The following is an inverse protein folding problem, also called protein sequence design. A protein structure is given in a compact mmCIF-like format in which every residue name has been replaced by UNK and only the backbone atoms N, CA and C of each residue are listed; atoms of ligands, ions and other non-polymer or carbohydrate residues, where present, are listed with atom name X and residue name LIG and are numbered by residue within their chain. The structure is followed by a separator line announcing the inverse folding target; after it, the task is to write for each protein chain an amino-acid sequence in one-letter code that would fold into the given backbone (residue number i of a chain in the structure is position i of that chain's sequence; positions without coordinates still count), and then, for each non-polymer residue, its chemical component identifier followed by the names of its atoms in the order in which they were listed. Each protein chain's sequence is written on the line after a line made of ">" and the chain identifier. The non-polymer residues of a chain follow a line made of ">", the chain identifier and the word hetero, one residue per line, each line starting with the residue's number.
data_IF_901976403355
#
_entry.id   IF_901976403355
#
_cell.length_a   1.000
_cell.length_b   1.000
_cell.length_c   1.000
_cell.angle_alpha   90.00
_cell.angle_beta   90.00
_cell.angle_gamma   90.00
#
_symmetry.space_group_name_H-M   'P 1'
#
loop_
_entity.id
_entity.type
_entity.pdbx_description
1 polymer ?
#
# COMPACT_ATOMS: atom_id res chain seq x y z
N UNK A 1 -20.24 -8.24 14.27
CA UNK A 1 -18.91 -7.30 14.54
C UNK A 1 -17.84 -7.19 12.79
N UNK A 2 -17.95 -8.02 11.75
CA UNK A 2 -17.24 -7.36 11.14
C UNK A 2 -17.54 -6.81 9.72
N UNK A 3 -18.80 -6.36 9.81
CA UNK A 3 -19.87 -5.63 8.97
C UNK A 3 -19.38 -4.26 9.28
N UNK A 4 -18.74 -3.76 10.71
CA UNK A 4 -18.63 -2.48 11.09
C UNK A 4 -17.56 -1.98 10.56
N UNK A 5 -17.39 -0.47 10.29
CA UNK A 5 -16.35 0.60 9.91
C UNK A 5 -15.10 0.31 11.39
N UNK A 6 -14.19 0.84 10.87
CA UNK A 6 -13.34 0.68 11.81
C UNK A 6 -13.86 1.97 13.23
N UNK A 7 -14.67 2.82 12.78
CA UNK A 7 -14.96 3.73 13.57
C UNK A 7 -16.10 3.22 14.65
N UNK A 8 -17.09 2.12 13.80
CA UNK A 8 -18.10 1.82 14.83
C UNK A 8 -17.60 0.45 15.90
N UNK A 9 -16.49 -0.16 15.46
CA UNK A 9 -15.67 -0.88 16.36
C UNK A 9 -15.17 -0.16 17.32
N UNK A 10 -14.38 0.83 16.91
CA UNK A 10 -14.34 1.74 18.44
C UNK A 10 -15.09 1.71 19.38
N UNK A 11 -16.10 2.62 19.08
CA UNK A 11 -17.38 2.98 19.52
C UNK A 11 -17.55 1.99 20.28
N UNK A 12 -17.72 0.00 19.68
CA UNK A 12 -18.15 -0.45 20.35
C UNK A 12 -17.45 -1.19 21.44
N UNK A 13 -16.30 -1.10 21.07
CA UNK A 13 -15.22 -1.63 22.27
C UNK A 13 -15.21 -0.62 23.82
N UNK A 14 -15.65 0.87 23.30
CA UNK A 14 -15.79 1.86 24.34
C UNK A 14 -17.42 1.61 25.21
N UNK A 15 -18.16 1.31 23.96
CA UNK A 15 -19.58 0.91 24.99
C UNK A 15 -19.64 -0.70 25.89
N UNK A 16 -18.30 -1.35 25.68
CA UNK A 16 -18.16 -2.47 26.24
C UNK A 16 -19.68 -3.66 25.04
N UNK A 17 -19.89 -3.34 24.03
CA UNK A 17 -20.49 -4.28 23.73
C UNK A 17 -20.19 -5.62 22.90
N UNK A 18 -18.70 -5.41 22.81
CA UNK A 18 -17.47 -6.73 23.11
C UNK A 18 -16.86 -6.38 23.17
N UNK A 19 -15.61 -7.28 23.78
CA UNK A 19 -14.20 -7.12 24.20
C UNK A 19 -13.46 -7.18 23.07
N UNK A 20 -11.98 -6.39 23.12
CA UNK A 20 -11.11 -6.85 22.22
C UNK A 20 -10.49 -7.91 21.87
N UNK A 21 -10.49 -8.81 22.95
CA UNK A 21 -10.55 -10.03 22.64
C UNK A 21 -11.41 -10.94 22.10
N UNK A 22 -12.91 -10.45 22.44
CA UNK A 22 -13.55 -11.06 21.01
C UNK A 22 -13.59 -10.62 19.79
N UNK A 23 -13.37 -9.15 19.75
CA UNK A 23 -13.46 -8.78 18.00
C UNK A 23 -11.86 -9.51 17.81
N UNK A 24 -10.99 -9.66 18.55
CA UNK A 24 -9.70 -10.50 17.80
C UNK A 24 -10.10 -11.87 17.18
N UNK A 25 -10.83 -12.43 18.23
CA UNK A 25 -10.75 -13.34 18.04
C UNK A 25 -11.84 -14.01 17.21
N UNK A 26 -12.52 -12.67 16.62
CA UNK A 26 -13.67 -12.96 15.57
C UNK A 26 -12.95 -13.07 14.31
N UNK A 27 -11.83 -11.86 13.90
CA UNK A 27 -10.99 -11.81 12.87
C UNK A 27 -10.57 -12.97 12.49
N UNK A 28 -9.49 -13.65 13.80
CA UNK A 28 -8.72 -14.61 13.94
C UNK A 28 -9.18 -15.76 13.24
N UNK A 29 -10.62 -15.96 13.35
CA UNK A 29 -11.78 -17.28 13.05
C UNK A 29 -12.11 -16.84 11.37
N UNK A 30 -11.86 -15.83 11.03
CA UNK A 30 -11.90 -15.37 9.59
C UNK A 30 -11.03 -15.51 9.13
N UNK A 31 -10.04 -15.20 9.42
CA UNK A 31 -8.70 -15.52 8.45
C UNK A 31 -8.89 -17.01 8.37
N UNK A 32 -9.04 -17.78 9.07
CA UNK A 32 -8.90 -19.32 9.15
C UNK A 32 -9.68 -19.75 8.49
N UNK A 33 -11.13 -19.21 8.08
CA UNK A 33 -11.94 -19.68 7.23
C UNK A 33 -11.59 -19.12 5.70
N UNK A 34 -11.26 -18.24 5.48
CA UNK A 34 -11.57 -17.68 4.23
C UNK A 34 -10.24 -17.21 3.56
N UNK A 35 -9.18 -17.13 4.39
CA UNK A 35 -7.47 -16.89 3.94
C UNK A 35 -7.34 -18.26 2.69
N UNK A 36 -7.81 -20.17 3.01
CA UNK A 36 -7.39 -20.91 2.10
C UNK A 36 -8.02 -20.60 0.57
N UNK A 37 -9.29 -19.92 0.95
CA UNK A 37 -9.59 -19.75 -0.83
C UNK A 37 -9.39 -18.43 -1.22
N UNK A 38 -8.54 -17.50 -0.27
CA UNK A 38 -8.31 -16.24 -1.17
C UNK A 38 -6.64 -15.91 -0.92
N UNK A 39 -5.96 -16.62 -0.20
CA UNK A 39 -4.74 -15.87 -0.14
C UNK A 39 -3.97 -14.69 0.40
N UNK A 40 -5.02 -13.82 1.25
CA UNK A 40 -4.78 -12.63 1.37
C UNK A 40 -3.46 -12.41 2.93
N UNK A 41 -3.34 -13.54 3.71
CA UNK A 41 -2.61 -13.37 4.46
C UNK A 41 -0.91 -14.36 4.04
N UNK A 42 0.27 -14.16 4.79
CA UNK A 42 1.22 -14.98 4.59
C UNK A 42 1.51 -15.37 5.71
N UNK A 43 1.58 -14.49 7.45
CA UNK A 43 1.86 -14.74 8.48
C UNK A 43 0.67 -14.31 9.39
N UNK A 44 0.40 -15.34 10.51
CA UNK A 44 -1.09 -15.03 11.30
C UNK A 44 -0.09 -14.56 12.76
N UNK A 45 -0.44 -13.65 13.15
CA UNK A 45 0.09 -13.77 14.81
C UNK A 45 -0.60 -13.98 15.98
N UNK A 46 -1.56 -14.70 15.80
CA UNK A 46 -2.91 -15.16 16.61
C UNK A 46 -2.58 -14.81 18.30
N UNK A 47 -1.36 -15.79 18.41
CA UNK A 47 -0.41 -15.63 20.31
C UNK A 47 -0.67 -13.90 20.72
N UNK A 48 0.19 -13.26 19.88
CA UNK A 48 0.53 -12.25 20.17
C UNK A 48 -0.65 -11.13 19.89
N UNK A 49 -1.76 -11.10 18.68
CA UNK A 49 -2.89 -10.51 18.40
C UNK A 49 -3.47 -10.97 19.95
N UNK A 50 -3.68 -12.26 20.36
CA UNK A 50 -4.70 -12.37 21.83
C UNK A 50 -3.99 -11.87 22.95
N UNK A 51 -2.78 -11.66 22.64
CA UNK A 51 -1.82 -11.49 24.51
C UNK A 51 -2.23 -9.41 24.31
N UNK A 52 -2.01 -8.72 23.20
CA UNK A 52 -2.22 -7.63 23.08
C UNK A 52 -3.96 -7.31 23.24
N UNK A 53 -4.27 -7.82 22.73
CA UNK A 53 -6.25 -7.67 22.53
C UNK A 53 -6.34 -7.79 24.20
N UNK A 54 -5.98 -8.76 25.32
CA UNK A 54 -6.25 -8.96 26.22
C UNK A 54 -5.66 -7.70 27.34
N UNK A 55 -4.70 -6.70 27.14
CA UNK A 55 -3.90 -5.63 27.48
C UNK A 55 -4.88 -4.40 26.79
N UNK A 56 -5.60 -4.50 25.92
CA UNK A 56 -6.05 -3.57 25.43
C UNK A 56 -7.79 -3.74 25.83
N UNK A 57 -8.29 -4.45 26.42
CA UNK A 57 -9.69 -4.58 27.25
C UNK A 57 -8.80 -3.78 28.57
N UNK A 58 -7.66 -4.12 29.50
CA UNK A 58 -7.23 -3.44 30.64
C UNK A 58 -7.38 -1.99 30.32
N UNK A 59 -6.67 -1.30 29.21
CA UNK A 59 -6.68 -0.08 29.47
C UNK A 59 -7.61 0.63 28.98
N UNK A 60 -8.97 -0.01 28.05
CA UNK A 60 -10.15 0.41 27.60
C UNK A 60 -10.91 0.73 28.85
N UNK A 61 -10.70 -0.84 30.16
CA UNK A 61 -11.82 -0.63 31.72
C UNK A 61 -11.04 0.64 31.81
N UNK A 62 -9.67 1.22 32.00
CA UNK A 62 -9.26 2.70 32.52
C UNK A 62 -10.51 3.51 32.21
N UNK A 63 -11.05 3.83 31.13
CA UNK A 63 -11.64 5.17 30.82
C UNK A 63 -10.75 6.22 29.60
N UNK A 64 -9.59 6.03 29.36
CA UNK A 64 -8.94 6.91 29.21
C UNK A 64 -7.97 6.43 27.77
N UNK A 65 -8.56 5.31 27.36
CA UNK A 65 -7.75 4.65 26.15
C UNK A 65 -8.02 5.47 24.85
N UNK A 66 -6.52 5.45 23.95
CA UNK A 66 -6.84 5.94 22.45
C UNK A 66 -7.88 5.70 21.65
N UNK A 67 -8.29 6.46 20.48
CA UNK A 67 -9.70 5.86 19.75
C UNK A 67 -9.49 4.42 19.35
N UNK A 68 -8.10 4.19 18.93
CA UNK A 68 -7.70 2.83 17.93
C UNK A 68 -7.67 1.52 18.90
N UNK A 69 -7.28 1.91 20.40
CA UNK A 69 -7.37 0.34 21.30
C UNK A 69 -8.29 -0.66 21.26
N UNK A 70 -7.67 -1.79 20.92
CA UNK A 70 -8.38 -2.70 20.86
C UNK A 70 -8.78 -3.33 19.37
N UNK A 71 -8.13 -2.57 18.38
CA UNK A 71 -8.96 -2.73 16.94
C UNK A 71 -7.49 -3.48 16.43
N UNK A 72 -8.14 -4.62 15.96
CA UNK A 72 -7.46 -5.43 15.22
C UNK A 72 -7.21 -4.99 13.91
N UNK A 73 -5.72 -4.87 13.34
CA UNK A 73 -5.59 -4.72 11.73
C UNK A 73 -5.00 -5.24 10.87
N UNK A 74 -4.68 -5.94 9.65
CA UNK A 74 -3.58 -6.45 8.70
C UNK A 74 -2.70 -5.38 8.31
N UNK A 75 -1.33 -6.04 8.68
CA UNK A 75 -0.45 -5.06 7.90
C UNK A 75 0.12 -5.62 6.28
N UNK A 76 0.73 -4.94 5.26
CA UNK A 76 1.24 -5.58 4.46
C UNK A 76 2.83 -6.56 4.56
N UNK A 77 3.02 -6.91 3.98
CA UNK A 77 4.32 -7.99 4.92
C UNK A 77 5.79 -7.38 4.12
N UNK A 78 6.09 -6.23 3.96
CA UNK A 78 6.77 -5.03 3.96
C UNK A 78 7.34 -4.12 4.64
N UNK A 79 6.37 -4.25 5.58
CA UNK A 79 6.71 -3.61 6.91
C UNK A 79 7.12 -4.88 8.13
N UNK A 80 8.47 -4.27 8.75
CA UNK A 80 9.29 -5.40 9.74
C UNK A 80 8.27 -4.97 10.90
N UNK A 81 7.99 -5.69 11.79
CA UNK A 81 7.15 -6.30 12.57
C UNK A 81 7.89 -7.08 13.68
N UNK A 82 8.85 -7.03 14.69
CA UNK A 82 9.82 -7.28 15.94
C UNK A 82 9.07 -8.67 16.01
N UNK A 83 9.95 -9.82 16.01
CA UNK A 83 9.70 -10.67 15.65
C UNK A 83 8.70 -11.88 15.26
N UNK A 84 8.26 -11.31 14.12
CA UNK A 84 7.30 -11.71 13.11
C UNK A 84 8.27 -11.47 11.65
N UNK A 85 7.44 -12.65 10.81
CA UNK A 85 8.25 -13.08 9.57
C UNK A 85 7.89 -11.59 8.74
N UNK A 86 9.03 -11.07 8.06
CA UNK A 86 8.63 -9.74 7.28
C UNK A 86 9.51 -10.43 5.42
N UNK A 87 8.49 -11.06 4.78
CA UNK A 87 9.32 -11.63 3.36
C UNK A 87 9.41 -10.69 2.37
N UNK A 88 8.26 -10.35 2.24
CA UNK A 88 7.74 -8.78 1.20
C UNK A 88 7.81 -9.96 -0.23
N UNK A 89 6.76 -11.10 0.19
CA UNK A 89 5.93 -11.93 -0.61
C UNK A 89 7.55 -12.48 -1.38
N UNK A 90 8.47 -13.02 -0.45
CA UNK A 90 9.70 -13.16 -1.75
C UNK A 90 10.29 -14.73 -0.57
N UNK A 91 10.75 -15.70 -1.48
CA UNK A 91 11.51 -16.61 -1.13
C UNK A 91 12.65 -15.78 -0.70
N UNK A 92 13.48 -15.17 -1.42
CA UNK A 92 14.62 -14.27 -0.91
C UNK A 92 14.53 -13.50 1.17
N UNK A 93 13.42 -13.46 1.54
CA UNK A 93 13.29 -13.45 2.62
C UNK A 93 12.42 -14.21 3.66
N UNK A 94 12.00 -15.46 2.88
CA UNK A 94 10.98 -16.42 3.51
C UNK A 94 11.55 -16.73 5.15
N UNK A 95 12.54 -16.63 5.57
CA UNK A 95 13.25 -17.18 6.80
C UNK A 95 13.28 -15.73 7.54
N UNK A 96 13.32 -14.26 7.00
CA UNK A 96 13.58 -13.20 7.47
C UNK A 96 12.53 -12.83 9.38
N UNK A 97 13.32 -13.33 9.91
CA UNK A 97 12.45 -12.55 11.46
C UNK A 97 12.97 -11.28 11.58
N UNK A 98 12.28 -10.31 11.35
CA UNK A 98 12.59 -8.88 11.77
C UNK A 98 12.86 -8.36 13.22
N UNK A 99 14.12 -8.13 13.31
CA UNK A 99 14.35 -7.43 14.55
C UNK A 99 13.74 -6.16 14.89
N UNK A 100 13.22 -5.68 14.28
CA UNK A 100 12.68 -4.34 14.98
C UNK A 100 11.21 -3.84 14.18
N UNK A 101 10.38 -2.92 14.54
CA UNK A 101 9.17 -2.39 13.73
C UNK A 101 9.57 -1.28 12.71
N UNK A 102 8.76 -1.42 11.91
CA UNK A 102 8.32 -0.06 11.26
C UNK A 102 7.68 0.76 11.82
N UNK A 103 8.61 2.11 11.68
CA UNK A 103 7.59 2.77 12.64
C UNK A 103 6.36 3.26 12.55
N UNK A 104 5.57 2.72 11.32
CA UNK A 104 4.25 2.60 11.03
C UNK A 104 3.63 1.83 12.49
N UNK A 105 3.79 0.55 12.27
CA UNK A 105 3.79 -0.40 13.31
C UNK A 105 3.94 -0.07 14.81
N UNK A 106 4.79 0.49 15.28
CA UNK A 106 5.33 0.84 16.11
C UNK A 106 4.15 2.13 16.51
N UNK A 107 4.24 2.97 16.07
CA UNK A 107 2.64 4.00 15.97
C UNK A 107 1.66 3.35 16.49
N UNK A 108 0.96 2.44 15.81
CA UNK A 108 -0.11 1.79 15.40
C UNK A 108 -0.29 1.47 16.86
N UNK A 109 0.80 0.36 16.87
CA UNK A 109 1.25 -0.57 18.10
C UNK A 109 0.76 0.66 19.55
N UNK A 110 1.36 1.48 19.92
CA UNK A 110 1.68 2.63 20.82
C UNK A 110 -0.03 3.21 21.10
N UNK A 111 -0.48 3.45 20.36
CA UNK A 111 -1.82 3.83 20.51
C UNK A 111 -2.94 2.50 20.80
N UNK A 112 -2.68 1.33 20.75
CA UNK A 112 -3.36 0.08 21.08
C UNK A 112 -3.73 -0.43 19.73
N UNK A 113 -3.50 -0.43 18.33
CA UNK A 113 -3.74 -1.24 17.72
C UNK A 113 -3.17 -2.83 17.65
N UNK A 114 -3.49 -3.61 17.14
CA UNK A 114 -3.66 -5.00 16.95
C UNK A 114 -3.25 -5.37 16.01
N UNK A 115 -1.61 -5.69 15.77
CA UNK A 115 -1.70 -6.87 14.01
C UNK A 115 -1.82 -8.53 14.51
N UNK A 116 -2.84 -8.52 13.30
CA UNK A 116 -3.43 -9.78 13.50
C UNK A 116 -2.95 -10.49 12.18
N UNK A 117 -1.54 -9.88 11.81
CA UNK A 117 -1.28 -10.81 10.65
C UNK A 117 -0.54 -9.62 9.11
N UNK A 118 -0.02 -10.83 8.36
CA UNK A 118 1.01 -10.17 7.53
C UNK A 118 0.44 -10.29 5.85
N UNK A 119 -0.02 -9.34 5.44
CA UNK A 119 -0.67 -9.98 4.62
C UNK A 119 0.47 -10.19 3.04
N UNK A 120 -0.03 -10.97 2.20
CA UNK A 120 0.23 -11.11 1.20
C UNK A 120 0.30 -9.62 0.09
N UNK A 121 1.37 -9.95 -1.07
CA UNK A 121 1.84 -8.51 -1.84
C UNK A 121 2.80 -9.23 -2.69
N UNK A 122 2.40 -8.47 -4.13
CA UNK A 122 3.33 -8.82 -4.98
C UNK A 122 5.12 -8.55 -4.87
N UNK A 123 5.91 -9.18 -5.04
CA UNK A 123 7.25 -9.39 -4.43
C UNK A 123 8.31 -8.38 -4.69
N UNK A 124 8.53 -8.06 -3.38
CA UNK A 124 9.37 -6.60 -2.88
C UNK A 124 8.56 -5.48 -3.77
N UNK A 125 6.65 -5.83 -3.96
CA UNK A 125 6.19 -4.55 -4.10
C UNK A 125 6.10 -4.48 -5.27
N UNK A 126 6.52 -5.02 -6.05
CA UNK A 126 7.01 -4.90 -7.68
C UNK A 126 5.78 -6.32 -8.50
N UNK A 127 4.59 -5.22 -8.55
CA UNK A 127 3.50 -5.95 -9.58
C UNK A 127 2.44 -5.34 -9.27
N UNK A 128 1.00 -5.46 -10.54
CA UNK A 128 0.04 -4.59 -10.08
C UNK A 128 -1.16 -5.40 -10.21
N UNK A 129 -0.99 -6.72 -10.04
CA UNK A 129 -1.93 -8.26 -9.82
C UNK A 129 -1.83 -9.29 -8.27
N UNK A 130 -0.06 -9.06 -8.06
CA UNK A 130 -0.22 -9.78 -6.93
C UNK A 130 0.34 -11.23 -7.01
N UNK A 131 0.31 -11.83 -8.52
CA UNK A 131 0.68 -13.15 -8.98
C UNK A 131 1.86 -13.66 -8.69
N UNK A 132 2.42 -11.99 -8.37
CA UNK A 132 4.45 -12.91 -8.46
C UNK A 132 4.82 -13.40 -6.84
N UNK A 133 3.86 -12.91 -6.07
CA UNK A 133 3.85 -13.48 -4.70
C UNK A 133 4.75 -14.79 -4.80
N UNK A 134 5.40 -15.09 -4.58
CA UNK A 134 6.14 -16.63 -3.80
C UNK A 134 5.03 -17.49 -3.22
N UNK A 135 3.98 -17.11 -1.92
CA UNK A 135 3.38 -17.54 -1.45
C UNK A 135 1.93 -17.64 -2.54
N UNK A 136 2.36 -17.70 -3.26
CA UNK A 136 0.96 -17.75 -4.38
C UNK A 136 -0.02 -16.73 -4.20
N UNK A 137 -0.99 -16.83 -5.52
CA UNK A 137 -1.47 -15.78 -6.31
C UNK A 137 -2.51 -14.94 -5.20
N UNK A 138 -3.35 -14.18 -4.70
CA UNK A 138 -4.39 -13.70 -4.17
C UNK A 138 -5.25 -13.38 -4.91
N UNK A 139 -6.53 -14.00 -4.68
CA UNK A 139 -7.58 -13.80 -5.20
C UNK A 139 -8.38 -12.47 -5.00
N UNK A 140 -9.48 -11.92 -6.29
CA UNK A 140 -10.37 -10.86 -5.76
C UNK A 140 -11.18 -11.57 -4.85
N UNK A 141 -12.32 -10.71 -4.09
CA UNK A 141 -13.04 -11.43 -3.23
C UNK A 141 -14.70 -11.32 -3.92
N UNK A 142 -14.38 -10.22 -4.93
CA UNK A 142 -15.61 -9.84 -5.97
C UNK A 142 -15.96 -11.01 -6.61
N UNK A 143 -14.54 -11.71 -7.35
CA UNK A 143 -14.89 -12.50 -8.30
C UNK A 143 -13.42 -13.71 -8.35
N UNK A 144 -13.26 -14.59 -7.76
CA UNK A 144 -12.16 -15.57 -7.25
C UNK A 144 -11.37 -15.95 -8.68
N UNK A 145 -11.95 -15.56 -9.88
CA UNK A 145 -11.46 -15.57 -10.80
C UNK A 145 -10.00 -14.07 -11.24
N UNK A 146 -10.75 -13.29 -10.72
CA UNK A 146 -9.87 -12.00 -10.98
C UNK A 146 -8.99 -11.29 -9.74
N UNK A 147 -7.86 -10.66 -10.26
CA UNK A 147 -6.79 -10.14 -9.52
C UNK A 147 -7.58 -8.82 -8.82
N UNK A 148 -6.57 -8.96 -7.98
CA UNK A 148 -7.14 -8.21 -6.53
C UNK A 148 -6.60 -6.59 -6.80
N UNK A 149 -5.95 -6.68 -7.75
CA UNK A 149 -4.54 -5.94 -7.91
C UNK A 149 -3.19 -5.77 -7.20
N UNK A 150 -2.48 -4.50 -7.60
CA UNK A 150 -1.35 -4.56 -6.64
C UNK A 150 -0.41 -3.81 -6.54
N UNK A 151 0.87 -3.67 -5.50
CA UNK A 151 1.18 -4.99 -5.25
C UNK A 151 0.52 -4.64 -3.38
N UNK A 152 -0.43 -3.82 -3.05
CA UNK A 152 -1.08 -4.02 -1.43
C UNK A 152 -2.37 -5.17 -1.85
N UNK A 153 -2.59 -6.26 -2.99
CA UNK A 153 -3.62 -6.89 -3.24
C UNK A 153 -3.79 -8.21 -2.08
N UNK A 154 -3.17 -8.54 -1.14
CA UNK A 154 -3.48 -8.94 0.11
C UNK A 154 -4.19 -8.42 0.98
N UNK A 155 -3.43 -6.94 1.16
CA UNK A 155 -3.91 -5.90 2.13
C UNK A 155 -5.94 -5.62 1.68
N UNK A 156 -6.13 -5.35 0.80
CA UNK A 156 -6.88 -4.57 -0.15
C UNK A 156 -8.50 -6.17 -0.27
N UNK A 157 -7.56 -7.38 -0.84
CA UNK A 157 -8.43 -8.76 -0.75
C UNK A 157 -8.83 -8.93 1.24
N UNK A 158 -7.89 -8.73 1.64
CA UNK A 158 -8.93 -9.14 3.35
C UNK A 158 -9.49 -8.22 4.14
N UNK A 159 -9.51 -7.02 3.43
CA UNK A 159 -10.39 -5.80 3.78
C UNK A 159 -11.58 -5.73 3.31
N UNK A 160 -11.41 -6.11 1.59
CA UNK A 160 -12.79 -6.40 0.81
C UNK A 160 -13.67 -7.40 1.62
N UNK A 161 -12.65 -8.55 1.32
CA UNK A 161 -13.61 -9.71 2.39
C UNK A 161 -13.92 -9.71 3.78
N UNK A 162 -13.84 -8.69 4.51
CA UNK A 162 -14.40 -8.37 5.99
C UNK A 162 -13.40 -9.31 6.97
N UNK A 163 -11.94 -9.97 6.41
CA UNK A 163 -11.79 -10.94 6.99
C UNK A 163 -10.78 -9.94 8.02
N UNK A 164 -10.11 -8.71 7.55
CA UNK A 164 -9.91 -7.65 8.60
C UNK A 164 -10.68 -6.32 8.46
N UNK A 165 -10.79 -5.49 9.61
CA UNK A 165 -11.31 -4.42 9.26
C UNK A 165 -11.11 -3.11 8.40
N UNK A 166 -9.94 -3.16 8.31
CA UNK A 166 -8.71 -1.78 7.90
C UNK A 166 -7.07 -2.81 7.76
N UNK A 167 -6.42 -2.59 6.64
CA UNK A 167 -5.32 -2.22 6.62
C UNK A 167 -4.42 -1.54 6.30
N UNK A 168 -3.03 -1.82 6.35
CA UNK A 168 -2.29 -0.82 5.93
C UNK A 168 -1.41 -1.38 4.64
N UNK A 169 -0.97 -0.46 3.74
CA UNK A 169 -0.19 -0.88 2.22
C UNK A 169 0.47 0.06 2.20
N UNK A 170 1.38 -0.54 1.12
CA UNK A 170 2.16 1.05 -0.02
C UNK A 170 2.17 1.17 -1.01
N UNK A 171 2.27 2.14 -1.58
CA UNK A 171 2.03 2.88 -2.95
C UNK A 171 3.46 3.36 -3.61
N UNK A 172 3.83 3.10 -4.50
CA UNK A 172 5.06 3.61 -5.59
C UNK A 172 4.77 4.03 -6.66
N UNK A 173 3.73 3.23 -7.37
CA UNK A 173 3.14 3.89 -8.43
C UNK A 173 1.72 3.74 -8.94
N UNK A 174 0.98 3.44 -8.00
CA UNK A 174 -0.22 2.86 -7.46
C UNK A 174 -0.88 1.85 -6.49
N UNK A 175 -0.08 1.57 -5.56
CA UNK A 175 0.01 0.28 -5.25
C UNK A 175 -0.65 -0.27 -4.05
N UNK A 176 -1.61 1.08 -3.64
CA UNK A 176 -2.63 1.03 -2.73
C UNK A 176 -3.95 1.43 -3.41
N UNK A 177 -3.85 2.47 -4.58
CA UNK A 177 -4.93 3.04 -5.20
C UNK A 177 -5.69 2.20 -5.58
N UNK A 178 -4.71 1.39 -6.95
CA UNK A 178 -5.13 0.65 -7.80
C UNK A 178 -5.96 -0.83 -6.91
N UNK A 179 -5.21 -1.36 -6.49
CA UNK A 179 -5.73 -2.49 -5.12
C UNK A 179 -7.06 -1.91 -4.93
N UNK A 180 -7.32 -0.79 -3.94
CA UNK A 180 -8.26 -0.40 -3.71
C UNK A 180 -9.66 -0.11 -4.57
N UNK A 181 -9.08 0.48 -5.59
CA UNK A 181 -10.38 0.43 -6.91
C UNK A 181 -11.09 -0.78 -7.19
N UNK A 182 -9.87 -1.94 -7.59
CA UNK A 182 -10.22 -3.17 -7.94
C UNK A 182 -10.78 -3.86 -6.87
N UNK A 183 -10.91 -3.50 -5.51
CA UNK A 183 -11.75 -4.24 -4.44
C UNK A 183 -12.76 -3.34 -3.81
N UNK A 184 -13.45 -2.15 -4.47
CA UNK A 184 -14.25 -1.58 -3.82
C UNK A 184 -13.75 -0.80 -2.64
N UNK A 185 -12.82 -0.59 -2.23
CA UNK A 185 -12.36 0.09 -0.90
C UNK A 185 -11.18 1.91 -0.71
N UNK A 186 -11.54 2.40 0.15
CA UNK A 186 -10.75 3.36 0.53
C UNK A 186 -9.62 3.41 0.51
N UNK A 187 -8.99 3.83 -0.71
CA UNK A 187 -7.68 3.65 -0.63
C UNK A 187 -6.54 4.71 -0.70
N UNK A 188 -5.96 4.92 0.48
CA UNK A 188 -5.43 6.34 0.76
C UNK A 188 -3.65 6.19 0.61
N UNK A 189 -3.18 7.13 -0.42
CA UNK A 189 -1.47 7.06 0.25
C UNK A 189 -1.44 8.68 0.38
N UNK A 190 -0.61 8.77 1.10
CA UNK A 190 -0.19 10.38 2.01
C UNK A 190 0.42 11.31 1.04
N UNK A 191 0.89 12.58 1.19
CA UNK A 191 1.91 13.41 0.22
C UNK A 191 3.09 12.49 0.71
N UNK A 192 3.85 12.51 -0.01
CA UNK A 192 5.85 12.13 -0.42
C UNK A 192 6.24 12.87 1.80
N UNK A 193 6.80 11.81 2.36
CA UNK A 193 7.60 12.25 3.76
C UNK A 193 6.13 12.53 5.13
N UNK A 194 4.84 12.53 4.84
CA UNK A 194 3.85 12.70 5.73
C UNK A 194 4.09 11.28 6.29
N UNK A 195 4.42 9.95 6.39
CA UNK A 195 4.84 8.61 7.24
C UNK A 195 5.81 8.53 6.65
N UNK A 196 6.85 8.04 8.19
CA UNK A 196 7.94 7.48 8.12
C UNK A 196 8.29 5.97 7.14
N UNK A 197 9.28 5.63 6.37
CA UNK A 197 9.59 5.10 5.46
C UNK A 197 10.76 3.94 6.45
N UNK A 198 11.15 4.23 7.58
CA UNK A 198 11.55 3.79 8.58
C UNK A 198 11.22 2.09 8.68
N UNK A 199 11.66 0.97 8.61
CA UNK A 199 11.26 -0.60 8.43
C UNK A 199 10.20 -0.50 7.52
N UNK A 200 10.10 0.14 6.55
CA UNK A 200 9.12 -0.38 5.41
C UNK A 200 10.26 -0.66 4.44
N UNK A 201 10.29 -2.46 3.94
CA UNK A 201 11.24 -2.26 3.24
C UNK A 201 11.05 -1.71 1.84
N UNK A 202 11.99 -1.16 1.08
CA UNK A 202 12.35 -0.03 0.40
C UNK A 202 12.61 -0.90 -1.61
N UNK A 203 11.11 -0.42 -2.02
CA UNK A 203 11.22 -0.66 -3.46
C UNK A 203 11.94 0.97 -4.32
N UNK A 204 11.54 1.96 -4.49
CA UNK A 204 12.34 3.14 -4.90
C UNK A 204 11.90 4.48 -3.77
N UNK A 205 13.14 4.54 -3.26
CA UNK A 205 12.69 5.22 -1.71
C UNK A 205 12.10 6.55 -2.30
N UNK A 206 12.48 7.33 -3.26
CA UNK A 206 12.11 8.54 -3.56
C UNK A 206 10.28 8.51 -3.98
N UNK A 207 10.22 7.26 -4.35
CA UNK A 207 8.29 7.14 -4.44
C UNK A 207 7.78 6.31 -3.50
N UNK A 208 8.20 5.40 -2.62
CA UNK A 208 7.93 4.72 -1.79
C UNK A 208 7.02 5.66 -0.43
N UNK A 209 5.63 5.05 -0.46
CA UNK A 209 4.98 5.78 0.92
C UNK A 209 3.74 4.64 1.50
N UNK A 210 4.03 4.41 2.71
CA UNK A 210 3.32 3.87 3.48
C UNK A 210 1.79 4.16 3.38
N UNK A 211 0.24 3.42 3.16
CA UNK A 211 -0.45 4.55 3.08
C UNK A 211 -2.19 3.22 3.85
N UNK A 212 -3.29 3.50 3.74
CA UNK A 212 -4.30 3.01 4.38
C UNK A 212 -5.30 2.14 3.03
N UNK A 213 -5.59 1.21 3.40
CA UNK A 213 -6.69 0.39 2.82
C UNK A 213 -8.15 0.22 4.02
N UNK A 214 -9.22 0.60 3.60
CA UNK A 214 -10.04 0.92 4.43
C UNK A 214 -11.53 0.72 3.74
N UNK A 215 -12.78 0.68 4.65
CA UNK A 215 -14.27 0.11 4.47
C UNK A 215 -14.48 2.09 3.69
N UNK A 216 -14.00 3.18 4.53
CA UNK A 216 -14.79 4.05 4.54
C UNK A 216 -13.43 5.75 4.46
N UNK A 217 -13.26 6.61 3.97
CA UNK A 217 -12.62 7.66 3.98
C UNK A 217 -12.80 7.86 5.80
N UNK A 218 -13.74 7.68 6.67
CA UNK A 218 -13.47 8.42 8.18
C UNK A 218 -12.40 7.18 8.70
N UNK A 219 -12.67 5.93 8.34
CA UNK A 219 -11.75 5.06 9.01
C UNK A 219 -10.17 5.18 8.24
N UNK A 220 -9.73 5.61 7.13
CA UNK A 220 -8.70 5.73 6.63
C UNK A 220 -7.93 7.06 7.12
N UNK A 221 -8.73 7.93 7.65
CA UNK A 221 -8.28 9.47 8.30
C UNK A 221 -7.85 8.80 9.68
N UNK A 222 -8.59 8.10 10.24
CA UNK A 222 -8.70 7.68 11.81
C UNK A 222 -7.17 7.03 11.89
N UNK A 223 -6.61 5.74 10.93
CA UNK A 223 -5.64 5.08 11.00
C UNK A 223 -4.26 5.93 10.33
N UNK A 224 -4.59 7.32 9.18
CA UNK A 224 -3.51 7.85 9.13
C UNK A 224 -3.00 9.18 10.03
N UNK A 225 -4.10 9.76 10.69
CA UNK A 225 -3.89 10.59 12.11
C UNK A 225 -2.67 9.57 13.37
N UNK A 226 -3.09 8.32 13.01
CA UNK A 226 -2.44 7.34 14.07
C UNK A 226 -0.85 7.43 13.71
N UNK A 227 -0.83 7.12 12.56
CA UNK A 227 0.55 6.18 11.32
C UNK A 227 1.43 7.42 11.17
N UNK A 228 0.73 8.57 10.90
CA UNK A 228 1.73 10.08 10.09
C UNK A 228 2.40 10.38 11.09
N UNK A 229 3.35 12.09 10.85
CA UNK A 229 4.06 12.58 11.69
C UNK A 229 5.62 12.54 11.71
N UNK A 230 6.44 13.07 11.88
CA UNK A 230 7.81 13.59 11.52
C UNK A 230 8.58 12.34 12.53
N UNK A 231 9.59 11.34 11.83
CA UNK A 231 10.25 10.85 12.64
C UNK A 231 11.78 10.57 12.40
N UNK A 232 12.49 11.29 13.51
CA UNK A 232 13.98 11.49 13.05
C UNK A 232 14.63 9.82 12.62
N UNK A 233 14.30 9.14 12.84
CA UNK A 233 14.89 7.97 12.11
C UNK A 233 14.71 7.75 10.41
N UNK A 234 14.42 8.86 9.70
CA UNK A 234 13.46 9.35 8.26
C UNK A 234 14.62 10.14 7.84
N UNK A 235 15.17 10.24 7.68
CA UNK A 235 15.99 12.00 6.94
C UNK A 235 14.78 12.70 5.59
N UNK A 236 14.21 11.71 5.20
CA UNK A 236 13.20 11.92 4.02
C UNK A 236 11.54 12.51 5.06
N UNK A 237 11.52 12.39 6.14
CA UNK A 237 10.00 12.35 6.65
C UNK A 237 10.09 13.85 6.75
N UNK A 238 8.97 14.49 6.57
CA UNK A 238 8.38 16.04 7.10
C UNK A 238 8.53 16.64 8.26
N UNK A 239 9.63 17.24 8.77
CA UNK A 239 8.76 17.85 9.83
C UNK A 239 7.62 18.88 9.97
N UNK A 240 6.96 18.31 9.67
CA UNK A 240 5.48 18.98 9.76
C UNK A 240 4.27 18.36 10.59
N UNK A 241 3.76 18.97 11.50
CA UNK A 241 2.70 18.61 12.54
C UNK A 241 1.35 17.69 11.61
N UNK A 242 0.79 16.73 12.08
CA UNK A 242 -0.02 16.04 11.49
C UNK A 242 -1.41 17.11 11.92
N UNK A 243 -2.35 17.15 10.84
CA UNK A 243 -3.62 17.73 10.78
C UNK A 243 -4.60 16.94 11.57
N UNK A 244 -5.67 17.03 12.04
CA UNK A 244 -6.58 16.65 12.57
C UNK A 244 -7.49 16.52 11.29
N UNK A 245 -7.26 15.11 10.77
CA UNK A 245 -7.95 14.64 9.37
C UNK A 245 -9.19 14.85 9.75
N UNK A 246 -9.74 14.26 11.03
CA UNK A 246 -11.60 14.17 11.13
C UNK A 246 -12.40 15.56 11.20
N UNK A 247 -11.46 16.54 11.73
CA UNK A 247 -11.94 17.79 11.90
C UNK A 247 -12.76 18.27 10.64
N UNK A 248 -12.65 18.11 9.05
CA UNK A 248 -13.51 18.72 8.07
C UNK A 248 -13.99 17.38 7.76
N UNK A 249 -14.00 16.14 7.96
CA UNK A 249 -14.69 15.00 7.00
C UNK A 249 -15.99 15.21 6.88
N UNK A 250 -17.31 15.99 7.48
CA UNK A 250 -18.51 16.14 7.88
C UNK A 250 -18.78 17.13 6.68
N UNK A 251 -17.88 18.19 6.59
CA UNK A 251 -17.94 19.65 5.66
C UNK A 251 -18.51 18.93 3.82
N UNK A 252 -19.33 20.00 3.56
CA UNK A 252 -19.92 19.76 2.04
C UNK A 252 -19.07 20.92 1.50
N UNK A 253 -18.43 19.83 0.14
CA UNK A 253 -17.60 20.15 -1.22
C UNK A 253 -18.68 21.70 -1.60
N UNK A 254 -18.89 22.22 -0.69
CA UNK A 254 -19.58 23.65 -1.67
C UNK A 254 -18.36 24.69 -1.82
N UNK A 255 -18.26 25.05 -3.39
CA UNK A 255 -17.46 26.06 -3.96
C UNK A 255 -15.93 25.54 -4.10
N UNK A 256 -15.91 24.29 -3.54
CA UNK A 256 -14.29 23.29 -3.87
C UNK A 256 -14.48 23.30 -5.39
N UNK A 257 -13.13 23.33 -6.05
CA UNK A 257 -12.90 23.38 -7.57
C UNK A 257 -12.15 21.99 -7.85
N UNK A 258 -13.22 21.16 -8.41
CA UNK A 258 -12.53 20.09 -8.74
C UNK A 258 -11.94 19.67 -10.26
N UNK A 259 -11.12 19.79 -10.38
CA UNK A 259 -10.20 19.61 -11.82
C UNK A 259 -10.35 18.31 -12.40
N UNK A 260 -10.63 18.42 -13.70
CA UNK A 260 -11.03 16.88 -14.46
C UNK A 260 -9.91 17.29 -15.21
N UNK A 261 -8.51 16.00 -15.16
CA UNK A 261 -7.97 16.08 -16.32
C UNK A 261 -8.59 15.35 -17.55
N UNK A 262 -8.16 16.14 -18.51
CA UNK A 262 -8.38 15.85 -19.77
C UNK A 262 -8.09 14.64 -20.61
N UNK A 263 -6.59 14.32 -20.16
CA UNK A 263 -5.34 13.25 -20.38
C UNK A 263 -6.37 11.49 -20.09
N UNK A 264 -7.11 11.64 -18.88
CA UNK A 264 -7.52 10.69 -17.83
C UNK A 264 -8.78 10.05 -18.99
N UNK A 265 -9.36 10.45 -19.85
CA UNK A 265 -10.34 10.33 -20.44
C UNK A 265 -9.73 10.18 -22.06
N UNK A 266 -9.40 9.71 -22.29
CA UNK A 266 -8.27 9.10 -23.18
C UNK A 266 -9.35 8.32 -24.45
N UNK A 267 -8.50 7.14 -25.08
CA UNK A 267 -8.60 5.82 -25.83
C UNK A 267 -9.00 4.73 -25.04
N UNK A 268 -7.68 4.69 -23.72
CA UNK A 268 -6.95 3.79 -23.28
C UNK A 268 -8.51 3.44 -21.95
N UNK A 269 -9.26 4.48 -21.37
CA UNK A 269 -9.83 3.90 -20.37
C UNK A 269 -11.17 3.61 -21.26
N UNK A 270 -12.10 2.23 -20.28
CA UNK A 270 -12.98 1.82 -20.54
C UNK A 270 -14.28 2.95 -20.61
N UNK A 271 -15.22 2.97 -21.44
CA UNK A 271 -15.81 3.79 -21.55
C UNK A 271 -17.02 3.84 -20.82
N UNK A 272 -17.45 2.19 -20.02
CA UNK A 272 -18.44 2.29 -18.77
C UNK A 272 -17.69 2.80 -17.36
N UNK A 273 -16.54 2.29 -17.41
CA UNK A 273 -16.27 3.37 -16.11
C UNK A 273 -15.48 4.80 -16.27
N UNK A 274 -15.32 5.08 -17.59
CA UNK A 274 -15.47 6.53 -17.74
C UNK A 274 -16.98 7.35 -17.48
N UNK A 275 -18.23 6.74 -18.42
CA UNK A 275 -19.06 7.07 -17.64
C UNK A 275 -19.58 7.51 -16.28
N UNK A 276 -18.77 5.72 -15.18
CA UNK A 276 -19.26 5.99 -14.31
C UNK A 276 -18.68 7.08 -13.13
N UNK A 277 -17.29 7.49 -13.85
CA UNK A 277 -16.67 8.28 -13.09
C UNK A 277 -17.07 9.96 -13.31
N UNK A 278 -17.46 10.56 -14.47
CA UNK A 278 -18.79 11.47 -15.04
C UNK A 278 -20.11 11.14 -13.51
N UNK A 279 -20.88 10.14 -13.82
CA UNK A 279 -21.74 10.18 -12.57
C UNK A 279 -21.31 10.61 -11.57
N UNK A 280 -20.33 10.01 -10.79
CA UNK A 280 -20.01 10.33 -9.57
C UNK A 280 -19.42 12.31 -9.59
N UNK A 281 -18.48 12.68 -10.36
CA UNK A 281 -18.71 13.82 -10.63
C UNK A 281 -19.87 14.44 -10.61
N UNK A 282 -21.02 14.43 -11.25
CA UNK A 282 -21.99 14.68 -11.47
C UNK A 282 -23.07 14.52 -9.07
N UNK A 283 -22.26 14.19 -8.73
CA UNK A 283 -22.90 14.19 -7.48
C UNK A 283 -21.92 15.24 -6.62
N UNK A 284 -21.00 14.90 -7.04
CA UNK A 284 -19.95 16.52 -6.23
C UNK A 284 -20.62 18.08 -6.81
N UNK A 285 -21.12 18.06 -8.58
CA UNK A 285 -21.91 19.36 -8.63
C UNK A 285 -22.72 19.44 -7.90
N UNK A 286 -23.68 18.63 -7.48
CA UNK A 286 -24.99 18.58 -7.13
C UNK A 286 -24.84 19.18 -5.63
N UNK A 287 -23.98 18.50 -4.92
CA UNK A 287 -23.14 19.02 -3.61
C UNK A 287 -22.08 20.36 -3.51
N UNK A 288 -22.35 20.82 -4.49
CA UNK A 288 -21.97 22.55 -4.93
C UNK A 288 -20.46 22.82 -5.39
N UNK A 289 -19.59 21.63 -5.56
CA UNK A 289 -18.25 21.93 -6.05
C UNK A 289 -18.57 22.48 -7.70
N UNK A 290 -17.63 22.62 -7.64
CA UNK A 290 -17.33 23.17 -9.57
C UNK A 290 -16.39 22.83 -10.24
N UNK A 291 -16.97 22.19 -11.20
CA UNK A 291 -16.07 20.92 -12.07
C UNK A 291 -15.08 22.22 -13.25
N UNK A 292 -14.17 21.93 -12.86
CA UNK A 292 -13.14 22.86 -14.11
C UNK A 292 -11.85 22.09 -14.93
N UNK A 293 -11.85 22.14 -15.92
CA UNK A 293 -11.28 21.04 -16.93
C UNK A 293 -10.00 21.54 -16.66
N UNK A 294 -9.13 20.44 -16.64
CA UNK A 294 -7.76 20.86 -16.58
C UNK A 294 -6.37 20.13 -17.68
N UNK A 295 -5.23 20.45 -17.95
CA UNK A 295 -4.57 19.49 -19.16
C UNK A 295 -3.07 19.52 -17.73
N UNK A 296 -2.47 18.41 -18.36
CA UNK A 296 -2.05 17.95 -17.47
C UNK A 296 -0.57 17.93 -18.80
N UNK A 297 0.23 18.19 -19.61
CA UNK A 297 0.38 17.20 -20.81
C UNK A 297 1.72 16.37 -21.13
N UNK A 298 2.28 16.82 -19.64
CA UNK A 298 3.55 15.64 -20.05
C UNK A 298 2.40 14.15 -18.98
N UNK A 299 1.68 14.17 -18.70
CA UNK A 299 0.78 13.28 -17.68
C UNK A 299 0.92 11.66 -18.59
N UNK A 300 0.89 11.84 -20.03
CA UNK A 300 1.22 10.47 -20.52
C UNK A 300 2.77 10.17 -20.66
N UNK A 301 3.69 10.68 -20.01
CA UNK A 301 5.21 10.38 -19.81
C UNK A 301 4.78 9.71 -18.43
N UNK A 302 3.97 9.85 -17.69
CA UNK A 302 4.45 8.99 -16.32
C UNK A 302 4.69 7.82 -16.09
N UNK A 303 4.44 6.65 -16.71
CA UNK A 303 4.53 5.79 -16.89
C UNK A 303 5.87 5.50 -17.17
N UNK A 304 6.47 5.84 -18.77
CA UNK A 304 7.87 5.45 -18.81
C UNK A 304 9.14 6.05 -17.54
N UNK A 305 8.64 7.44 -17.31
CA UNK A 305 9.32 7.99 -16.40
C UNK A 305 9.54 6.91 -15.23
N UNK A 306 8.50 6.40 -14.75
CA UNK A 306 7.94 5.69 -13.12
C UNK A 306 8.82 4.42 -13.63
N UNK A 307 8.59 3.26 -14.68
CA UNK A 307 9.74 2.56 -15.26
C UNK A 307 11.47 2.86 -15.48
N UNK A 308 11.53 3.55 -16.02
CA UNK A 308 13.27 4.26 -15.48
C UNK A 308 13.50 4.33 -13.80
N UNK A 309 12.81 5.62 -13.30
CA UNK A 309 12.89 5.95 -12.02
C UNK A 309 12.90 4.93 -10.99
N UNK A 310 11.81 3.51 -10.93
CA UNK A 310 11.64 3.05 -10.09
C UNK A 310 12.67 1.72 -9.79
N UNK A 311 12.79 0.91 -11.13
CA UNK A 311 13.88 0.15 -11.72
C UNK A 311 15.08 0.63 -11.35
N UNK A 312 15.80 2.21 -11.68
CA UNK A 312 17.11 2.57 -11.55
C UNK A 312 17.34 2.15 -9.68
N UNK A 313 16.10 2.90 -8.96
CA UNK A 313 16.40 2.85 -7.23
C UNK A 313 16.58 1.57 -6.60
N UNK A 314 15.28 0.68 -7.49
CA UNK A 314 15.53 -0.76 -6.91
C UNK A 314 16.51 -1.40 -7.18
N UNK A 315 17.24 -1.26 -8.40
CA UNK A 315 18.76 -1.64 -8.41
C UNK A 315 19.93 -1.71 -7.18
N UNK A 316 19.60 -0.65 -7.15
CA UNK A 316 20.63 0.09 -5.73
C UNK A 316 19.90 -0.53 -4.28
N UNK A 317 18.81 -0.72 -4.11
CA UNK A 317 18.14 -0.97 -3.10
C UNK A 317 18.16 -2.45 -2.65
N UNK A 318 17.52 -3.50 -3.41
CA UNK A 318 17.78 -4.36 -3.30
C UNK A 318 19.51 -5.27 -3.52
N UNK A 319 20.72 -4.22 -3.93
CA UNK A 319 21.94 -4.66 -3.66
C UNK A 319 22.16 -5.86 -2.35
N UNK A 320 21.70 -4.81 -0.93
CA UNK A 320 21.84 -5.26 0.17
C UNK A 320 21.45 -7.22 0.10
N UNK A 321 20.77 -7.83 -0.58
CA UNK A 321 20.31 -8.90 -0.62
C UNK A 321 21.16 -10.02 -1.32
N UNK A 322 22.13 -10.10 -0.22
CA UNK A 322 23.61 -10.84 -1.03
C UNK A 322 23.26 -12.60 0.26
N UNK A 323 22.83 -12.53 1.05
CA UNK A 323 22.15 -14.26 1.60
C UNK A 323 23.36 -14.05 3.05
N UNK A 324 24.30 -12.81 2.80
CA UNK A 324 25.16 -13.37 3.62
C UNK A 324 24.58 -12.60 5.31
N UNK A 325 23.91 -11.25 5.43
CA UNK A 325 23.51 -11.09 6.72
C UNK A 325 22.43 -11.74 7.58
N UNK A 326 21.11 -12.18 6.13
CA UNK A 326 20.14 -12.13 6.45
C UNK A 326 19.31 -12.97 5.09
N UNK A 327 18.07 -13.54 5.20
CA UNK A 327 17.76 -13.73 4.29
C UNK A 327 18.05 -15.23 3.47
N UNK A 328 17.77 -15.83 2.16
CA UNK A 328 17.93 -16.88 1.28
C UNK A 328 19.55 -16.59 1.33
N UNK A 329 20.16 -17.78 1.56
CA UNK A 329 21.88 -17.98 1.21
C UNK A 329 21.30 -19.64 -0.22
N UNK A 330 22.18 -19.59 -0.85
CA UNK A 330 22.28 -20.57 -1.56
C UNK A 330 23.54 -21.69 -1.04
N UNK A 331 22.76 -22.78 -1.04
CA UNK A 331 23.95 -23.95 -0.63
C UNK A 331 25.08 -24.46 -1.04
N UNK A 332 25.89 -24.40 -0.50
CA UNK A 332 27.70 -25.02 -0.78
C UNK A 332 27.90 -23.88 -1.54
N UNK A 333 28.53 -22.74 -1.78
CA UNK A 333 29.03 -22.05 -2.59
C UNK A 333 30.13 -22.42 -2.88
N UNK A 334 30.89 -22.45 -4.12
CA UNK A 334 31.98 -22.59 -4.54
C UNK A 334 33.11 -21.25 -3.95
N UNK A 335 32.54 -20.17 -4.29
CA UNK A 335 33.10 -18.99 -3.83
C UNK A 335 32.55 -17.84 -3.69
N UNK A 336 32.79 -16.75 -3.56
CA UNK A 336 32.07 -15.29 -3.77
C UNK A 336 31.30 -14.94 -3.90
N UNK A 337 31.30 -15.20 -5.44
CA UNK A 337 30.95 -14.36 -6.59
C UNK A 337 29.43 -15.83 -6.81
N UNK A 338 29.65 -16.88 -6.72
CA UNK A 338 29.05 -17.96 -6.89
C UNK A 338 27.93 -17.83 -5.97
N UNK A 339 28.37 -17.32 -4.24
CA UNK A 339 27.11 -17.03 -3.15
C UNK A 339 26.37 -15.87 -3.99
N UNK A 340 26.47 -14.98 -4.18
CA UNK A 340 25.98 -13.62 -4.58
C UNK A 340 25.10 -14.03 -5.87
N UNK A 341 25.34 -14.58 -6.75
CA UNK A 341 24.59 -15.11 -8.20
C UNK A 341 23.61 -16.25 -7.68
N UNK A 342 23.96 -16.83 -7.10
CA UNK A 342 23.43 -17.87 -6.84
C UNK A 342 22.04 -17.78 -6.06
N UNK A 343 22.75 -16.99 -4.63
CA UNK A 343 21.40 -16.27 -3.81
C UNK A 343 20.54 -15.63 -4.72
N UNK A 344 21.05 -14.99 -5.33
CA UNK A 344 19.91 -13.70 -5.92
C UNK A 344 18.99 -14.25 -6.85
N UNK A 345 19.70 -15.21 -7.77
CA UNK A 345 19.14 -15.58 -8.95
C UNK A 345 17.95 -16.61 -8.48
N UNK A 346 18.19 -17.67 -7.44
CA UNK A 346 17.42 -18.92 -6.77
C UNK A 346 16.58 -17.90 -5.64
N UNK A 347 16.86 -16.43 -5.25
CA UNK A 347 15.55 -16.26 -4.14
C UNK A 347 14.92 -15.08 -4.79
N UNK A 348 15.34 -14.33 -5.89
CA UNK A 348 13.99 -13.60 -6.70
C UNK A 348 13.44 -14.21 -7.73
N UNK A 349 12.00 -13.67 -7.83
CA UNK A 349 11.47 -13.82 -8.77
C UNK A 349 11.92 -13.28 -9.77
N UNK A 350 10.91 -13.59 -11.42
CA UNK A 350 11.66 -12.80 -12.63
C UNK A 350 11.43 -11.67 -12.78
N UNK A 351 10.05 -11.27 -11.92
CA UNK A 351 9.66 -9.28 -11.99
C UNK A 351 10.79 -8.38 -11.39
N UNK A 352 11.14 -8.86 -10.43
CA UNK A 352 12.19 -8.47 -9.84
C UNK A 352 13.43 -8.63 -10.42
N UNK A 353 14.43 -9.62 -10.64
CA UNK A 353 15.21 -9.74 -11.57
C UNK A 353 15.29 -9.09 -13.29
N UNK A 354 13.88 -8.67 -13.54
CA UNK A 354 14.22 -7.84 -14.58
C UNK A 354 14.13 -6.50 -14.36
N UNK A 355 13.33 -5.80 -13.33
CA UNK A 355 13.45 -4.72 -12.68
C UNK A 355 15.36 -4.11 -12.10
N UNK A 356 16.14 -4.92 -11.22
CA UNK A 356 16.74 -4.67 -11.03
C UNK A 356 18.10 -4.99 -12.46
N UNK A 357 17.57 -5.99 -13.23
CA UNK A 357 18.32 -5.52 -14.86
C UNK A 357 18.12 -4.17 -15.15
N UNK A 358 16.74 -3.81 -15.77
CA UNK A 358 16.80 -2.48 -16.29
C UNK A 358 17.28 -1.81 -15.45
N UNK A 359 17.06 -1.57 -13.90
CA UNK A 359 18.00 -0.36 -13.37
C UNK A 359 19.31 -0.36 -13.72
N UNK A 360 20.06 -1.66 -13.43
CA UNK A 360 21.49 -1.99 -13.56
C UNK A 360 21.44 -0.77 -14.88
N UNK A 361 20.74 -1.48 -15.81
CA UNK A 361 21.31 -0.87 -17.11
C UNK A 361 20.98 0.74 -17.54
N UNK A 362 19.75 1.21 -16.63
CA UNK A 362 19.95 2.87 -17.09
C UNK A 362 20.41 3.77 -16.06
N UNK A 363 21.07 2.89 -15.04
CA UNK A 363 22.56 3.59 -14.41
C UNK A 363 23.69 3.46 -14.67
N UNK A 364 23.81 2.75 -15.68
CA UNK A 364 25.41 2.40 -16.22
C UNK A 364 25.91 3.59 -16.77
N UNK A 365 27.28 3.52 -17.11
CA UNK A 365 28.18 5.11 -17.37
C UNK A 365 27.51 4.80 -19.19
N UNK A 366 27.48 5.45 -19.58
CA UNK A 366 27.21 6.11 -20.88
C UNK A 366 26.02 5.76 -20.87
N UNK A 367 24.78 5.27 -20.22
CA UNK A 367 23.15 5.39 -20.25
C UNK A 367 22.53 6.41 -19.36
N UNK A 368 23.35 6.63 -18.19
CA UNK A 368 22.66 7.47 -16.89
C UNK A 368 22.03 8.50 -17.85
N UNK A 369 22.93 9.68 -18.42
CA UNK A 369 22.12 10.55 -18.77
C UNK A 369 21.31 10.40 -20.08
N UNK A 370 20.70 9.75 -20.46
CA UNK A 370 20.19 9.58 -21.40
C UNK A 370 18.55 8.66 -20.99
N UNK A 371 18.46 8.10 -19.94
CA UNK A 371 17.57 7.58 -19.56
C UNK A 371 17.53 7.63 -18.05
N UNK A 372 18.19 7.78 -17.05
CA UNK A 372 17.81 7.94 -15.45
C UNK A 372 18.07 9.58 -15.19
N UNK A 373 18.78 10.29 -15.98
CA UNK A 373 18.92 11.87 -15.64
C UNK A 373 17.46 12.27 -16.45
N UNK A 374 17.30 11.48 -17.51
CA UNK A 374 16.39 12.51 -18.67
C UNK A 374 15.14 11.94 -17.75
N UNK A 375 14.96 11.03 -17.14
CA UNK A 375 13.71 10.40 -16.39
C UNK A 375 13.29 11.64 -15.27
N UNK A 376 14.19 11.97 -14.57
CA UNK A 376 13.86 13.16 -13.64
C UNK A 376 13.92 14.40 -13.73
N UNK A 377 14.35 14.52 -15.03
CA UNK A 377 14.05 15.98 -15.59
C UNK A 377 12.55 15.96 -16.08
N UNK A 378 11.67 14.53 -16.75
CA UNK A 378 10.63 14.77 -17.11
C UNK A 378 9.52 14.58 -16.16
N UNK A 379 10.01 13.85 -14.94
CA UNK A 379 9.43 14.01 -13.04
C UNK A 379 9.24 15.54 -13.02
N UNK A 380 10.04 16.54 -13.18
CA UNK A 380 9.90 18.00 -12.67
C UNK A 380 9.04 18.43 -13.90
N UNK A 381 8.87 18.15 -15.21
CA UNK A 381 7.83 18.59 -15.56
C UNK A 381 6.87 17.95 -15.48
N UNK A 382 6.66 17.26 -14.86
CA UNK A 382 5.04 16.29 -14.67
C UNK A 382 4.46 17.06 -13.42
N UNK A 383 5.80 17.32 -12.47
CA UNK A 383 5.46 17.95 -11.24
C UNK A 383 5.52 19.74 -11.22
N UNK A 384 5.70 20.58 -12.27
CA UNK A 384 5.49 21.57 -12.72
C UNK A 384 4.23 21.32 -12.94
N UNK A 385 3.49 20.52 -13.72
CA UNK A 385 2.21 20.26 -14.36
C UNK A 385 1.03 20.20 -13.21
N UNK A 386 1.22 19.81 -11.86
CA UNK A 386 0.39 19.38 -11.42
C UNK A 386 0.53 20.98 -10.38
N UNK A 387 1.97 21.72 -10.20
CA UNK A 387 1.94 22.70 -9.80
C UNK A 387 1.03 24.06 -10.37
N UNK A 388 1.46 24.00 -11.42
CA UNK A 388 -0.13 24.76 -12.27
C UNK A 388 -1.14 24.45 -12.40
N UNK A 389 -1.47 23.26 -12.32
CA UNK A 389 -3.00 22.76 -12.22
C UNK A 389 -3.99 23.13 -10.63
N UNK A 390 -3.09 23.03 -9.79
CA UNK A 390 -3.67 23.56 -8.28
C UNK A 390 -3.59 24.97 -8.15
N UNK A 391 -3.27 25.70 -9.47
CA UNK A 391 -3.18 27.23 -9.16
C UNK A 391 -5.02 27.70 -9.71
N UNK A 392 -5.32 26.77 -10.40
CA UNK A 392 -6.61 26.69 -10.68
C UNK A 392 -7.94 25.80 -10.19
N UNK A 393 -7.43 25.15 -9.62
CA UNK A 393 -8.49 24.13 -8.54
C UNK A 393 -7.88 23.48 -7.48
N UNK A 394 -8.91 23.20 -6.51
CA UNK A 394 -8.57 22.15 -5.38
C UNK A 394 -8.16 21.28 -4.95
N UNK A 395 -8.79 20.20 -5.77
CA UNK A 395 -8.25 18.62 -6.00
C UNK A 395 -8.17 18.27 -7.32
N UNK A 396 -7.68 17.93 -7.54
CA UNK A 396 -7.88 16.87 -9.25
C UNK A 396 -8.31 15.33 -8.49
N UNK A 397 -9.63 15.56 -10.04
CA UNK A 397 -10.38 13.83 -10.01
C UNK A 397 -10.79 13.43 -10.99
N UNK A 398 -10.49 11.91 -11.25
CA UNK A 398 -10.60 11.27 -12.34
C UNK A 398 -10.95 9.59 -11.72
N UNK A 399 -10.65 8.56 -12.83
CA UNK A 399 -9.99 7.61 -12.82
C UNK A 399 -9.63 6.94 -12.32
N UNK A 400 -9.41 6.22 -11.44
CA UNK A 400 -8.04 5.50 -10.52
C UNK A 400 -7.37 4.35 -11.34
N UNK A 401 -8.45 3.18 -12.16
CA UNK A 401 -8.02 2.31 -12.82
C UNK A 401 -8.60 2.60 -14.60
N UNK A 402 -7.71 2.55 -15.21
CA UNK A 402 -8.26 2.43 -16.90
C UNK A 402 -9.19 1.29 -17.08
N UNK A 403 -9.19 0.49 -16.46
CA UNK A 403 -10.62 -0.86 -16.64
C UNK A 403 -10.70 -1.86 -15.32
N UNK A 404 -11.69 -1.95 -15.16
CA UNK A 404 -12.22 -2.93 -14.04
C UNK A 404 -11.21 -3.86 -13.99
N UNK A 405 -10.87 -5.17 -12.61
CA UNK A 405 -10.06 -5.52 -12.58
C UNK A 405 -10.29 -6.87 -13.38
N UNK A 406 -9.18 -7.75 -14.14
CA UNK A 406 -8.73 -8.64 -15.11
C UNK A 406 -8.72 -10.00 -14.50
N UNK A 407 -8.67 -10.45 -15.49
CA UNK A 407 -8.51 -11.81 -14.91
C UNK A 407 -7.20 -12.75 -14.78
N UNK A 408 -6.97 -13.36 -13.42
CA UNK A 408 -5.43 -13.64 -13.57
C UNK A 408 -4.82 -14.48 -14.51
N UNK A 409 -3.94 -14.19 -14.95
CA UNK A 409 -2.81 -15.26 -15.72
C UNK A 409 -2.94 -13.71 -16.95
N UNK A 410 -4.06 -13.03 -17.25
CA UNK A 410 -4.40 -12.44 -18.03
C UNK A 410 -3.34 -11.11 -18.62
N UNK A 411 -2.06 -10.74 -17.72
CA UNK A 411 -1.32 -9.67 -18.43
C UNK A 411 -0.04 -10.12 -17.47
N UNK A 412 0.56 -11.66 -17.54
CA UNK A 412 1.49 -11.94 -16.70
C UNK A 412 3.01 -11.63 -18.23
N UNK A 413 2.32 -11.67 -18.98
CA UNK A 413 3.73 -11.59 -20.43
C UNK A 413 4.04 -10.32 -20.74
N UNK A 414 2.83 -9.57 -20.61
CA UNK A 414 2.97 -7.87 -20.43
C UNK A 414 2.10 -6.99 -19.53
N UNK A 415 3.03 -6.53 -18.82
CA UNK A 415 2.26 -5.70 -17.30
C UNK A 415 1.77 -4.44 -18.02
N UNK A 416 2.29 -4.25 -18.80
CA UNK A 416 2.12 -2.50 -19.52
C UNK A 416 0.37 -2.39 -20.05
#
# INVERSE_FOLDING_TARGET
>A
MHHLTLGELSEGLRARRFSSVELTKHFLARIERFNPGLNAFITITADQALAFAAKADQALASGRAPALTGLPIAHKDIFCTDGVLTTCGSRMLSTFVAPYDATVVERLSQVGVITIGKTNMDEFAMGSSNETSWYGVVKNPWDVKKVPGGSSGGSAAAVAARIAPAATGTDTGGSIRQPAALTSLTGLKPTYGRVSRYGMIAFASSLDQAGTLTLSAKDAAMLLGAMAGFDPRDSTSVDAPVPDYLASLEQPPTGVKIGLLREFFDKGLDAKNGQLVREALSVYEKLGAKLVEVSLPNLPLSVPTYYVVAPAECSSNLSRFDGVRFGHRCENPADLMDLYKRSRGEGFGAEVKRRIMTGTYVLSAGYYDAYYLRAQKVRRLITDDFARAFREVDVLMGPTSPTPAFDIGAKVDDPI
#
